data_IF_779555278573
#
_entry.id   IF_779555278573
#
_cell.length_a   1.000
_cell.length_b   1.000
_cell.length_c   1.000
_cell.angle_alpha   90.00
_cell.angle_beta   90.00
_cell.angle_gamma   90.00
#
_symmetry.space_group_name_H-M   'P 1'
#
loop_
_entity.id
_entity.type
_entity.pdbx_description
1 polymer ?
#
# COMPACT_ATOMS: atom_id res chain seq x y z
N UNK A 1 -21.61 -11.17 -17.43
CA UNK A 1 -21.42 -11.58 -15.87
C UNK A 1 -20.14 -10.49 -15.80
N UNK A 2 -20.61 -9.42 -14.95
CA UNK A 2 -18.93 -8.62 -14.71
C UNK A 2 -18.61 -9.07 -13.30
N UNK A 3 -17.47 -9.65 -13.57
CA UNK A 3 -16.25 -10.45 -12.90
C UNK A 3 -15.97 -8.99 -11.91
N UNK A 4 -17.01 -8.78 -10.82
CA UNK A 4 -17.14 -7.80 -9.68
C UNK A 4 -15.18 -7.95 -8.82
N UNK A 5 -14.10 -7.17 -9.38
CA UNK A 5 -12.89 -7.57 -8.88
C UNK A 5 -13.12 -7.13 -7.14
N UNK A 6 -12.78 -8.13 -5.47
CA UNK A 6 -12.20 -7.80 -4.90
C UNK A 6 -11.97 -6.63 -4.46
N UNK A 7 -12.42 -5.50 -3.52
CA UNK A 7 -12.32 -4.48 -2.94
C UNK A 7 -11.76 -4.55 -2.07
N UNK A 8 -9.90 -4.39 -1.91
CA UNK A 8 -9.33 -4.11 -1.23
C UNK A 8 -8.95 -2.85 -0.27
N UNK A 9 -9.42 -2.78 0.91
CA UNK A 9 -8.94 -2.02 2.49
C UNK A 9 -7.83 -1.90 2.67
N UNK A 10 -7.34 -0.90 2.99
CA UNK A 10 -5.86 -0.62 3.35
C UNK A 10 -5.95 -0.23 4.82
N UNK A 11 -5.26 -0.50 5.85
CA UNK A 11 -4.45 0.44 6.51
C UNK A 11 -3.53 0.95 6.57
N UNK A 12 -2.57 0.05 7.05
CA UNK A 12 -0.94 0.38 7.04
C UNK A 12 -0.30 -0.59 6.34
N UNK A 13 0.93 -0.38 5.67
CA UNK A 13 2.14 -1.16 5.53
C UNK A 13 3.33 -1.52 6.23
N UNK A 14 3.96 -2.35 6.08
CA UNK A 14 5.10 -3.22 6.86
C UNK A 14 6.36 -3.27 5.95
N UNK A 15 7.04 -2.86 6.14
CA UNK A 15 8.50 -3.12 5.70
C UNK A 15 9.22 -3.65 5.83
N UNK A 16 9.60 -3.68 7.49
CA UNK A 16 10.69 -4.88 8.31
C UNK A 16 10.21 -6.05 8.63
N UNK A 17 11.06 -6.64 8.11
CA UNK A 17 10.61 -8.06 8.85
C UNK A 17 11.95 -8.62 9.31
N UNK A 18 12.24 -9.84 10.73
CA UNK A 18 12.91 -10.20 11.38
C UNK A 18 12.85 -11.50 11.75
N UNK A 19 12.49 -11.81 11.00
CA UNK A 19 12.32 -13.36 11.22
C UNK A 19 10.92 -13.87 12.21
N UNK A 20 10.12 -13.05 12.89
CA UNK A 20 9.27 -13.20 13.44
C UNK A 20 7.84 -12.35 13.37
N UNK A 21 8.29 -11.28 13.22
CA UNK A 21 7.39 -10.17 13.18
C UNK A 21 7.58 -9.18 12.35
N UNK A 22 6.33 -8.43 11.47
CA UNK A 22 6.37 -7.84 10.26
C UNK A 22 6.60 -5.85 11.14
N UNK A 23 7.38 -5.15 10.96
CA UNK A 23 7.32 -3.72 11.24
C UNK A 23 7.39 -2.68 10.10
N UNK A 24 6.84 -1.55 11.05
CA UNK A 24 6.91 -0.46 9.83
C UNK A 24 7.94 0.83 10.11
N UNK A 25 8.90 0.45 9.37
CA UNK A 25 10.03 1.91 9.79
C UNK A 25 9.90 2.71 8.98
N UNK A 26 9.00 2.77 7.87
CA UNK A 26 8.60 4.35 6.92
C UNK A 26 7.35 4.67 8.41
N UNK A 27 7.24 5.05 9.16
CA UNK A 27 6.08 5.57 10.27
C UNK A 27 6.13 7.24 10.18
N UNK A 28 7.05 7.96 9.69
CA UNK A 28 7.33 9.16 9.60
C UNK A 28 6.21 9.57 9.16
N UNK A 29 5.62 10.49 9.48
CA UNK A 29 4.09 11.73 9.42
C UNK A 29 4.36 12.64 9.07
N UNK A 30 3.77 12.83 8.08
CA UNK A 30 3.72 14.10 7.00
C UNK A 30 2.28 14.67 7.15
N UNK A 31 2.14 15.91 7.18
CA UNK A 31 0.53 16.61 7.30
C UNK A 31 -0.01 16.75 6.32
N UNK A 32 -1.16 16.32 5.71
CA UNK A 32 -2.06 16.72 4.89
C UNK A 32 -2.55 18.27 4.84
N UNK A 33 -2.67 18.53 3.10
CA UNK A 33 -3.22 20.17 3.07
C UNK A 33 -4.42 19.91 3.45
N UNK A 34 -5.32 20.92 4.28
CA UNK A 34 -6.83 20.65 3.60
C UNK A 34 -7.14 21.82 2.70
N UNK A 35 -7.51 21.52 1.39
CA UNK A 35 -7.55 22.67 0.15
C UNK A 35 -9.13 23.29 0.58
N UNK A 36 -9.78 22.58 1.33
CA UNK A 36 -11.36 22.92 1.75
C UNK A 36 -11.70 23.07 2.93
N UNK A 37 -13.05 23.57 3.53
CA UNK A 37 -13.24 23.06 4.82
C UNK A 37 -13.65 21.03 5.08
N UNK A 38 -12.85 20.58 5.48
CA UNK A 38 -12.90 18.98 5.96
C UNK A 38 -12.44 18.19 4.82
N UNK A 39 -11.97 18.98 3.52
CA UNK A 39 -11.38 17.79 2.43
C UNK A 39 -9.56 18.10 2.74
N UNK A 40 -9.41 16.84 2.76
CA UNK A 40 -7.73 16.81 2.93
C UNK A 40 -6.82 16.31 1.94
N UNK A 41 -5.71 17.36 1.35
CA UNK A 41 -5.16 16.03 0.35
C UNK A 41 -3.79 16.22 0.51
N UNK A 42 -2.88 15.06 -0.40
CA UNK A 42 -1.61 14.95 -0.27
C UNK A 42 -0.49 16.62 -0.93
N UNK A 43 0.19 17.08 -0.12
CA UNK A 43 1.83 17.76 -0.56
C UNK A 43 2.09 16.89 -1.88
N UNK A 44 2.25 17.74 -2.86
CA UNK A 44 3.54 17.43 -3.94
C UNK A 44 3.37 16.61 -4.59
N UNK A 45 3.92 15.78 -5.33
CA UNK A 45 4.06 15.22 -6.75
C UNK A 45 4.07 13.63 -6.23
N UNK A 46 2.71 12.86 -7.02
CA UNK A 46 2.65 11.56 -6.40
C UNK A 46 3.69 10.12 -7.21
N UNK A 47 4.40 9.56 -6.17
CA UNK A 47 5.25 8.69 -6.61
C UNK A 47 4.80 8.05 -8.35
N UNK A 48 3.70 7.43 -8.15
CA UNK A 48 2.70 7.20 -9.12
C UNK A 48 2.15 7.98 -9.94
N UNK A 49 1.80 7.94 -11.23
CA UNK A 49 1.37 8.99 -11.66
C UNK A 49 -0.35 8.77 -11.97
N UNK A 50 -1.08 9.44 -12.41
CA UNK A 50 -2.57 9.58 -12.32
C UNK A 50 -2.76 8.67 -13.29
N UNK A 51 -1.88 8.61 -14.60
CA UNK A 51 -2.44 8.01 -16.02
C UNK A 51 -2.06 6.39 -16.29
N UNK A 52 -1.44 6.06 -14.66
CA UNK A 52 -0.87 4.45 -14.29
C UNK A 52 -2.09 3.90 -13.40
N UNK A 53 -2.48 4.42 -13.16
CA UNK A 53 -3.67 3.96 -12.38
C UNK A 53 -5.10 4.20 -12.86
N UNK A 54 -6.08 3.36 -11.87
CA UNK A 54 -7.56 2.88 -12.32
C UNK A 54 -8.46 3.83 -12.32
N UNK A 55 -9.81 4.04 -12.22
CA UNK A 55 -10.83 4.58 -12.19
C UNK A 55 -10.75 5.37 -10.73
N UNK A 56 -11.51 6.34 -10.33
CA UNK A 56 -11.48 6.55 -9.41
C UNK A 56 -12.79 6.52 -8.75
N UNK A 57 -12.85 5.26 -7.63
CA UNK A 57 -13.31 5.24 -6.31
C UNK A 57 -13.92 6.03 -5.44
N UNK A 58 -15.51 6.39 -5.20
CA UNK A 58 -16.08 7.41 -4.00
C UNK A 58 -16.39 5.96 -2.96
N UNK A 59 -15.42 6.33 -2.02
CA UNK A 59 -15.85 5.18 -0.45
C UNK A 59 -16.41 6.08 0.33
N UNK A 60 -17.51 5.92 0.91
CA UNK A 60 -18.03 6.47 2.01
C UNK A 60 -18.16 5.48 3.30
N UNK A 61 -17.25 5.72 4.34
CA UNK A 61 -16.84 5.02 5.70
C UNK A 61 -17.16 5.41 6.76
N UNK A 62 -18.07 4.69 7.77
CA UNK A 62 -18.36 4.62 8.60
C UNK A 62 -17.35 3.59 9.77
N UNK A 63 -16.47 4.05 10.47
CA UNK A 63 -15.90 3.76 11.23
C UNK A 63 -16.10 3.90 12.63
N UNK A 64 -16.48 2.49 13.32
CA UNK A 64 -16.31 2.58 14.77
C UNK A 64 -15.05 3.03 15.53
N UNK A 65 -14.71 3.28 17.20
CA UNK A 65 -13.54 3.20 17.65
C UNK A 65 -13.40 2.02 17.53
N UNK A 66 -11.55 2.61 17.24
CA UNK A 66 -10.69 1.30 17.24
C UNK A 66 -9.36 2.09 17.67
N UNK A 67 -8.91 0.47 18.93
CA UNK A 67 -7.30 1.51 19.58
C UNK A 67 -5.94 1.79 18.44
N UNK A 68 -6.43 2.60 17.07
CA UNK A 68 -5.65 2.87 15.82
C UNK A 68 -6.07 4.21 15.60
N UNK A 69 -5.17 5.51 15.29
CA UNK A 69 -5.25 6.37 14.36
C UNK A 69 -5.66 6.38 12.81
N UNK A 70 -5.59 5.24 12.66
CA UNK A 70 -5.38 4.96 10.90
C UNK A 70 -6.79 4.80 11.10
N UNK A 71 -7.17 6.03 9.13
CA UNK A 71 -8.01 5.53 8.15
C UNK A 71 -8.37 4.46 7.19
N UNK A 72 -9.46 4.39 7.12
CA UNK A 72 -8.80 2.67 5.66
C UNK A 72 -9.66 3.43 4.88
N UNK A 73 -9.31 2.96 3.61
CA UNK A 73 -9.73 3.04 2.24
C UNK A 73 -8.95 1.96 1.53
N UNK A 74 -9.78 2.06 -0.09
CA UNK A 74 -8.75 1.64 -1.11
C UNK A 74 -7.35 2.34 -1.63
N UNK A 75 -6.16 1.75 -2.11
CA UNK A 75 -5.30 2.25 -2.24
C UNK A 75 -5.32 3.43 -3.37
N UNK A 76 -4.11 4.04 -2.99
CA UNK A 76 -4.04 5.34 -3.81
C UNK A 76 -5.04 6.59 -3.94
N UNK A 77 -5.33 6.83 -2.34
CA UNK A 77 -6.06 8.00 -2.14
C UNK A 77 -5.70 9.15 -2.52
N UNK A 78 -6.71 9.94 -3.33
CA UNK A 78 -6.33 11.26 -4.06
C UNK A 78 -6.81 12.28 -2.53
N UNK A 79 -7.74 12.30 -1.75
CA UNK A 79 -8.24 13.08 -1.17
C UNK A 79 -9.10 12.32 -0.04
N UNK A 80 -9.29 13.04 1.33
CA UNK A 80 -10.22 12.50 2.54
C UNK A 80 -10.85 13.90 2.60
N UNK A 81 -12.22 13.66 2.84
CA UNK A 81 -13.21 14.39 3.35
C UNK A 81 -14.24 13.94 4.63
N UNK A 82 -13.67 14.62 5.87
CA UNK A 82 -14.72 14.66 7.24
C UNK A 82 -14.22 15.55 8.01
N UNK A 83 -14.76 15.85 9.19
CA UNK A 83 -14.98 16.49 10.23
C UNK A 83 -13.77 15.90 11.45
N UNK A 84 -12.47 16.77 10.60
CA UNK A 84 -11.00 16.00 11.55
C UNK A 84 -10.37 17.91 11.86
N UNK A 85 -9.38 17.67 12.87
CA UNK A 85 -8.99 19.21 12.99
C UNK A 85 -7.33 18.85 12.06
N UNK A 86 -6.75 17.37 12.14
CA UNK A 86 -5.58 17.74 10.91
C UNK A 86 -5.70 16.25 10.45
N UNK A 87 -5.37 15.58 9.41
CA UNK A 87 -4.38 14.65 8.93
C UNK A 87 -3.28 14.49 8.54
N UNK A 88 -2.76 12.94 8.69
CA UNK A 88 -1.34 12.62 8.06
C UNK A 88 -1.87 11.78 7.75
N UNK A 89 0.05 11.39 6.68
CA UNK A 89 0.27 10.38 6.10
C UNK A 89 1.87 9.81 6.25
N UNK A 90 1.76 8.85 6.04
CA UNK A 90 3.54 8.33 6.14
C UNK A 90 3.73 8.40 4.01
N UNK A 91 5.07 7.75 4.10
CA UNK A 91 5.66 7.38 3.01
C UNK A 91 4.92 6.50 1.99
N UNK A 92 4.41 5.23 2.86
CA UNK A 92 3.67 4.51 2.53
C UNK A 92 2.30 4.44 1.29
N UNK A 93 1.98 5.83 2.14
CA UNK A 93 0.80 6.17 1.76
C UNK A 93 -0.66 6.16 2.84
N UNK A 94 -0.55 5.43 3.38
CA UNK A 94 -1.48 5.35 4.74
C UNK A 94 -1.66 6.46 5.44
N UNK A 95 -3.18 6.64 5.88
CA UNK A 95 -3.44 8.06 6.50
C UNK A 95 -3.60 7.89 8.01
N UNK A 96 -3.80 8.69 8.80
CA UNK A 96 -3.80 9.00 9.88
C UNK A 96 -4.51 10.13 11.03
N UNK A 97 -5.28 9.84 11.56
CA UNK A 97 -5.60 10.67 12.62
C UNK A 97 -4.31 11.78 14.01
N UNK A 98 -4.76 12.55 14.09
CA UNK A 98 -3.51 12.97 14.93
C UNK A 98 -3.84 11.76 16.54
N UNK A 99 -4.89 11.31 16.89
CA UNK A 99 -4.83 10.58 18.35
C UNK A 99 -5.72 9.35 17.17
N UNK A 100 -6.22 8.29 18.07
CA UNK A 100 -7.38 7.07 18.31
C UNK A 100 -8.88 7.79 18.04
N UNK A 101 -9.55 7.79 17.60
CA UNK A 101 -10.70 8.09 18.30
C UNK A 101 -11.13 7.68 18.62
N UNK A 102 -12.18 7.76 19.69
CA UNK A 102 -13.00 7.35 20.97
C UNK A 102 -14.57 7.21 20.77
N UNK A 103 -14.73 7.63 19.43
CA UNK A 103 -16.29 7.86 19.14
C UNK A 103 -16.20 7.30 17.45
N UNK A 104 -17.49 6.63 17.09
CA UNK A 104 -17.72 6.66 15.70
C UNK A 104 -17.39 7.84 14.59
N UNK A 105 -16.51 7.61 14.05
CA UNK A 105 -16.43 8.91 12.49
C UNK A 105 -16.85 7.86 11.41
N UNK A 106 -17.59 9.05 10.16
CA UNK A 106 -17.93 9.13 8.94
C UNK A 106 -16.78 10.47 8.33
N UNK A 107 -16.30 9.69 7.23
CA UNK A 107 -15.78 9.86 5.90
C UNK A 107 -15.62 9.65 4.82
N UNK A 108 -15.63 10.49 3.79
CA UNK A 108 -15.48 10.07 2.45
C UNK A 108 -13.98 9.95 2.04
N UNK A 109 -13.86 9.25 1.32
CA UNK A 109 -12.36 8.67 0.63
C UNK A 109 -12.58 8.51 -1.15
N UNK A 110 -11.86 9.63 -1.70
CA UNK A 110 -11.30 9.61 -3.45
C UNK A 110 -10.70 8.86 -3.49
N UNK A 111 -10.48 7.22 -4.21
CA UNK A 111 -9.09 6.80 -4.10
C UNK A 111 -9.00 6.23 -5.75
N UNK A 112 -7.85 5.53 -5.62
CA UNK A 112 -8.13 4.87 -7.51
C UNK A 112 -7.73 3.32 -7.71
N UNK A 113 -8.33 2.63 -8.14
CA UNK A 113 -8.33 1.13 -8.19
C UNK A 113 -6.68 1.25 -8.64
N UNK A 114 -6.27 0.06 -8.05
CA UNK A 114 -4.76 -0.71 -8.85
C UNK A 114 -4.97 -1.15 -10.24
N UNK A 115 -4.29 -0.83 -11.28
CA UNK A 115 -3.91 -1.37 -12.21
C UNK A 115 -2.68 -2.10 -12.53
N UNK A 116 -2.94 -2.96 -12.59
CA UNK A 116 -1.51 -3.77 -13.52
C UNK A 116 -1.03 -2.93 -14.69
N UNK A 117 -0.42 -1.82 -14.62
CA UNK A 117 0.06 -2.07 -16.18
C UNK A 117 1.29 -2.16 -16.64
N UNK A 118 0.80 -2.78 -18.38
CA UNK A 118 1.85 -3.13 -19.24
C UNK A 118 2.98 -3.12 -18.72
N UNK A 119 3.65 -1.88 -18.24
CA UNK A 119 5.06 -1.90 -17.95
C UNK A 119 5.96 -2.40 -16.70
N UNK A 120 4.71 -3.19 -15.81
CA UNK A 120 5.08 -4.01 -14.85
C UNK A 120 5.09 -5.17 -15.53
N UNK A 121 4.37 -5.79 -16.55
CA UNK A 121 4.88 -6.62 -17.78
C UNK A 121 5.77 -6.78 -18.73
N UNK A 122 6.50 -5.92 -18.13
CA UNK A 122 7.82 -5.12 -19.15
C UNK A 122 8.97 -6.45 -19.44
N UNK A 123 9.57 -6.25 -20.38
CA UNK A 123 10.58 -7.25 -20.67
C UNK A 123 11.68 -7.40 -20.41
N UNK A 124 11.83 -6.63 -19.47
CA UNK A 124 13.22 -6.33 -18.49
C UNK A 124 13.26 -5.94 -16.84
N UNK A 125 13.71 -6.81 -16.08
CA UNK A 125 13.75 -6.23 -15.08
C UNK A 125 15.16 -4.84 -14.97
N UNK A 126 14.31 -4.06 -14.82
CA UNK A 126 15.29 -2.82 -14.82
C UNK A 126 15.98 -2.87 -13.05
N UNK A 127 17.76 -2.02 -13.24
CA UNK A 127 17.72 -2.06 -11.57
C UNK A 127 16.92 -1.49 -10.83
N UNK A 128 16.34 -1.84 -9.63
CA UNK A 128 15.92 -1.35 -8.78
C UNK A 128 16.36 -0.22 -8.17
N UNK A 129 16.31 0.89 -7.67
CA UNK A 129 16.89 2.58 -7.05
C UNK A 129 17.33 1.85 -5.93
N UNK A 130 18.19 1.99 -5.40
CA UNK A 130 19.44 2.01 -4.43
C UNK A 130 18.25 1.65 -2.90
N UNK A 131 17.53 3.23 -2.74
CA UNK A 131 16.98 3.57 -1.45
C UNK A 131 15.53 2.03 -1.52
N UNK A 132 14.66 1.61 -2.63
CA UNK A 132 14.02 0.48 -2.72
C UNK A 132 14.77 -0.82 -2.64
N UNK A 133 15.88 -1.21 -3.06
CA UNK A 133 16.35 -2.06 -2.26
C UNK A 133 16.66 -2.44 -0.92
N UNK A 134 17.74 -1.23 -0.58
CA UNK A 134 17.90 -1.06 0.81
C UNK A 134 16.42 -1.29 2.01
N UNK A 135 15.25 -0.26 1.59
CA UNK A 135 13.89 -0.81 2.52
C UNK A 135 13.80 -1.75 2.27
N UNK A 136 13.17 -2.36 0.80
CA UNK A 136 11.99 -3.45 1.01
C UNK A 136 12.65 -4.93 0.34
N UNK A 137 14.17 -4.73 0.02
CA UNK A 137 15.01 -6.16 -0.08
C UNK A 137 15.84 -6.78 1.15
N UNK A 138 15.84 -6.31 1.98
CA UNK A 138 16.45 -6.48 3.64
C UNK A 138 15.97 -7.99 4.02
N UNK A 139 16.24 -8.59 4.48
CA UNK A 139 15.97 -10.19 5.10
C UNK A 139 16.81 -10.28 6.37
N UNK A 140 16.42 -10.58 7.50
CA UNK A 140 16.82 -11.11 8.86
C UNK A 140 17.85 -12.30 7.95
N UNK A 141 19.22 -12.91 8.79
CA UNK A 141 19.40 -14.71 8.66
C UNK A 141 17.97 -15.53 8.76
N UNK A 142 18.07 -16.17 7.24
CA UNK A 142 16.83 -16.81 7.63
C UNK A 142 17.59 -18.55 7.05
N UNK A 143 16.43 -19.50 7.40
CA UNK A 143 17.24 -20.52 7.11
C UNK A 143 17.12 -20.86 5.67
N UNK A 144 18.10 -21.42 5.13
CA UNK A 144 18.97 -22.06 3.91
C UNK A 144 17.41 -22.79 3.24
N UNK A 145 16.78 -23.03 4.04
CA UNK A 145 15.79 -24.06 3.58
C UNK A 145 14.84 -23.04 2.76
N UNK A 146 14.81 -22.10 3.33
CA UNK A 146 13.51 -20.83 2.70
C UNK A 146 14.10 -20.56 1.42
N UNK A 147 15.33 -20.17 1.63
CA UNK A 147 16.42 -19.44 0.50
C UNK A 147 16.40 -20.67 -0.68
N UNK A 148 16.77 -21.42 -0.71
CA UNK A 148 16.48 -22.84 -1.69
C UNK A 148 15.64 -23.54 -2.20
N UNK A 149 14.34 -23.07 -1.22
CA UNK A 149 12.88 -23.10 -2.00
C UNK A 149 12.52 -21.99 -2.47
N UNK A 150 12.72 -20.37 -2.29
CA UNK A 150 12.96 -19.51 -3.08
C UNK A 150 13.37 -19.42 -4.22
N UNK A 151 14.78 -20.18 -4.34
CA UNK A 151 15.60 -20.36 -5.31
C UNK A 151 14.49 -21.15 -6.31
N UNK A 152 14.36 -22.45 -5.45
CA UNK A 152 14.08 -23.81 -6.70
C UNK A 152 12.68 -23.46 -7.57
N UNK A 153 11.82 -22.37 -6.84
CA UNK A 153 10.37 -21.65 -7.23
C UNK A 153 10.52 -20.74 -8.64
N UNK A 154 11.86 -20.39 -8.22
CA UNK A 154 11.91 -18.61 -9.28
C UNK A 154 13.26 -18.70 -10.06
N UNK A 155 13.84 -19.78 -10.44
CA UNK A 155 14.84 -19.76 -10.86
C UNK A 155 15.04 -20.11 -12.41
N UNK A 156 13.46 -20.62 -13.23
CA UNK A 156 13.14 -20.58 -14.21
C UNK A 156 12.62 -19.70 -15.13
N UNK A 157 12.65 -18.48 -14.21
CA UNK A 157 12.08 -16.96 -14.33
C UNK A 157 12.82 -15.75 -14.22
N UNK A 158 12.98 -15.07 -15.47
CA UNK A 158 13.71 -13.77 -15.42
C UNK A 158 12.67 -12.79 -14.86
N UNK A 159 11.36 -12.44 -14.95
CA UNK A 159 10.89 -11.27 -14.49
C UNK A 159 10.48 -11.09 -13.40
N UNK A 160 9.94 -10.17 -12.40
CA UNK A 160 9.83 -10.24 -10.91
C UNK A 160 8.32 -10.47 -11.38
N UNK A 161 7.31 -10.28 -12.31
CA UNK A 161 6.17 -10.83 -12.33
C UNK A 161 5.81 -12.32 -12.64
N UNK A 162 6.80 -13.09 -13.65
CA UNK A 162 6.87 -14.42 -13.33
C UNK A 162 6.77 -15.08 -12.32
N UNK A 163 7.96 -14.82 -11.53
CA UNK A 163 8.75 -15.36 -10.52
C UNK A 163 7.37 -15.38 -9.09
N UNK A 164 6.70 -13.57 -9.11
CA UNK A 164 5.40 -13.07 -7.93
C UNK A 164 4.20 -14.59 -8.68
N UNK A 165 4.44 -14.67 -9.69
CA UNK A 165 2.81 -16.17 -10.38
C UNK A 165 3.95 -16.90 -9.85
N UNK A 166 4.68 -17.44 -10.57
CA UNK A 166 5.03 -18.77 -9.37
C UNK A 166 5.21 -19.20 -7.99
N UNK A 167 5.80 -18.26 -7.25
CA UNK A 167 5.35 -18.06 -5.79
C UNK A 167 3.76 -17.99 -5.57
N UNK A 168 2.96 -17.54 -6.18
CA UNK A 168 1.57 -17.61 -5.93
C UNK A 168 0.86 -18.97 -6.48
N UNK A 169 1.20 -19.64 -7.52
CA UNK A 169 0.85 -20.85 -7.83
C UNK A 169 1.36 -21.94 -6.77
N UNK A 170 2.80 -21.84 -6.47
CA UNK A 170 2.90 -22.87 -5.61
C UNK A 170 2.08 -22.70 -4.40
N UNK A 171 1.94 -21.86 -3.53
CA UNK A 171 1.24 -21.63 -2.58
C UNK A 171 -0.61 -22.10 -2.42
N UNK A 172 -1.05 -22.15 -4.01
CA UNK A 172 -2.53 -22.01 -3.98
C UNK A 172 -2.63 -23.34 -4.77
N UNK A 173 -1.40 -24.16 -4.90
CA UNK A 173 -1.68 -25.96 -4.99
C UNK A 173 -1.51 -26.86 -3.89
#
# INVERSE_FOLDING_TARGET
MHDARPLYIRGVSFDQYDGKVWTNQLSYRRSLIEESPGTFTFRGKRAVSRSQLGEAMHQKILLEPLDTPVLFAAPFIESVTGLFPSLFFDATGAVYLPFPSSSRIEYTVVSRATVLVPADLGSEPGPYPEWVVRQYLQLPLQSDRITALAGEVTQKHYRPYEKATAIQTYLTS
#
